data_IF_796047190726
#
_entry.id   IF_796047190726
#
_cell.length_a   1.000
_cell.length_b   1.000
_cell.length_c   1.000
_cell.angle_alpha   90.00
_cell.angle_beta   90.00
_cell.angle_gamma   90.00
#
_symmetry.space_group_name_H-M   'P 1'
#
loop_
_entity.id
_entity.type
_entity.pdbx_description
1 polymer ?
#
# COMPACT_ATOMS: atom_id res chain seq x y z
N UNK A 1 5.44 8.24 -15.68
CA UNK A 1 5.82 7.89 -14.50
C UNK A 1 5.75 8.40 -13.13
N UNK A 2 5.25 7.60 -11.96
CA UNK A 2 5.03 8.04 -10.64
C UNK A 2 6.04 7.41 -9.54
N UNK A 3 6.56 8.04 -8.74
CA UNK A 3 6.90 8.07 -7.28
C UNK A 3 6.42 7.17 -6.84
N UNK A 4 5.53 5.78 -6.32
CA UNK A 4 4.90 5.31 -5.52
C UNK A 4 5.57 4.70 -4.33
N UNK A 5 5.03 5.46 -2.94
CA UNK A 5 5.32 4.50 -1.83
C UNK A 5 4.27 3.52 -1.90
N UNK A 6 4.86 2.23 -1.80
CA UNK A 6 4.35 0.82 -1.65
C UNK A 6 4.14 0.19 -0.23
N UNK A 7 3.25 0.34 0.67
CA UNK A 7 3.07 -0.43 2.15
C UNK A 7 1.92 -1.80 1.84
N UNK A 8 1.62 -2.08 3.24
CA UNK A 8 0.97 -3.15 3.41
C UNK A 8 0.62 -3.36 5.01
N UNK A 9 -0.58 -4.23 5.92
CA UNK A 9 0.50 -4.70 6.68
C UNK A 9 0.46 -5.92 6.95
N UNK A 10 0.56 -6.52 6.53
CA UNK A 10 1.17 -8.46 6.07
C UNK A 10 2.74 -8.57 6.35
N UNK A 11 3.55 -6.80 6.04
CA UNK A 11 4.71 -7.31 6.28
C UNK A 11 6.03 -7.16 4.66
N UNK A 12 6.72 -6.26 4.86
CA UNK A 12 7.39 -6.39 3.58
C UNK A 12 7.78 -7.24 2.74
N UNK A 13 8.14 -8.22 3.34
CA UNK A 13 8.20 -9.87 2.50
C UNK A 13 7.29 -10.61 2.00
N UNK A 14 6.44 -10.38 2.36
CA UNK A 14 4.77 -10.83 2.07
C UNK A 14 4.54 -11.22 0.46
N UNK A 15 4.46 -12.37 0.14
CA UNK A 15 4.24 -12.30 -1.14
C UNK A 15 3.48 -11.26 -1.84
N UNK A 16 2.22 -10.67 -1.09
CA UNK A 16 1.16 -10.08 -2.20
C UNK A 16 1.87 -8.57 -2.47
N UNK A 17 2.42 -8.14 -1.40
CA UNK A 17 3.19 -6.96 -1.75
C UNK A 17 4.40 -7.07 -2.80
N UNK A 18 4.89 -8.32 -3.01
CA UNK A 18 6.04 -8.18 -3.97
C UNK A 18 5.89 -8.62 -5.24
N UNK A 19 4.69 -9.16 -5.50
CA UNK A 19 3.88 -9.42 -6.74
C UNK A 19 3.11 -8.03 -7.35
N UNK A 20 2.84 -7.23 -6.20
CA UNK A 20 2.33 -5.59 -6.60
C UNK A 20 3.56 -5.19 -7.00
N UNK A 21 4.37 -4.76 -6.85
CA UNK A 21 5.93 -4.03 -6.47
C UNK A 21 6.14 -4.29 -7.67
N UNK A 22 6.53 -5.81 -8.34
CA UNK A 22 6.79 -6.39 -9.84
C UNK A 22 6.41 -5.48 -10.82
N UNK A 23 4.85 -6.01 -10.60
CA UNK A 23 4.09 -5.12 -11.77
C UNK A 23 4.04 -3.53 -11.97
N UNK A 24 4.58 -2.96 -10.79
CA UNK A 24 4.44 -1.44 -10.92
C UNK A 24 5.45 -0.88 -10.90
N UNK A 25 6.44 -1.60 -10.99
CA UNK A 25 7.80 -1.71 -10.81
C UNK A 25 8.35 -1.41 -12.79
N UNK A 26 7.24 -2.05 -13.57
CA UNK A 26 7.43 -2.18 -15.11
C UNK A 26 7.10 -1.02 -15.34
N UNK A 27 6.23 0.36 -14.85
CA UNK A 27 6.00 1.65 -15.28
C UNK A 27 6.16 2.78 -14.90
N UNK A 28 6.82 2.52 -13.14
CA UNK A 28 6.80 3.52 -12.39
C UNK A 28 8.41 3.55 -11.77
N UNK A 29 8.41 4.20 -10.87
CA UNK A 29 9.58 3.93 -9.53
C UNK A 29 9.08 3.71 -8.50
N UNK A 30 8.93 2.75 -7.91
CA UNK A 30 8.41 2.08 -6.36
C UNK A 30 9.36 1.84 -5.37
N UNK A 31 8.89 2.19 -4.17
CA UNK A 31 9.79 2.02 -2.87
C UNK A 31 8.30 1.29 -2.29
N UNK A 32 9.50 0.13 -1.64
CA UNK A 32 8.59 -0.31 -0.42
C UNK A 32 9.03 -0.17 1.00
N UNK A 33 8.39 0.49 1.89
CA UNK A 33 8.33 0.66 3.10
C UNK A 33 7.34 0.12 3.51
N UNK A 34 7.14 -0.87 4.64
CA UNK A 34 6.12 -1.59 5.11
C UNK A 34 6.65 -2.27 6.28
N UNK A 35 5.79 -2.89 7.19
CA UNK A 35 6.21 -3.46 8.46
C UNK A 35 6.92 -4.22 8.53
N UNK A 36 7.68 -4.34 9.40
CA UNK A 36 8.95 -5.70 9.54
C UNK A 36 8.11 -7.05 10.29
N UNK A 37 6.91 -6.93 10.48
CA UNK A 37 6.05 -8.05 11.12
C UNK A 37 4.31 -7.76 10.24
N UNK A 38 3.63 -8.77 10.80
CA UNK A 38 2.24 -8.98 10.18
C UNK A 38 1.75 -7.89 11.38
N UNK A 39 1.06 -6.82 11.13
CA UNK A 39 0.47 -5.92 11.69
C UNK A 39 -1.19 -5.36 11.28
N UNK A 40 -1.75 -6.90 10.98
CA UNK A 40 -3.35 -7.01 11.00
C UNK A 40 -4.23 -6.36 12.32
N UNK A 41 -5.09 -5.34 11.41
CA UNK A 41 -6.06 -5.01 12.80
C UNK A 41 -5.68 -3.34 13.44
N UNK A 42 -4.34 -2.89 13.16
CA UNK A 42 -3.81 -2.09 13.87
C UNK A 42 -4.79 -0.62 13.09
N UNK A 43 -5.70 -0.71 12.44
CA UNK A 43 -6.45 0.77 12.08
C UNK A 43 -4.93 1.79 11.08
N UNK A 44 -5.44 3.05 11.85
CA UNK A 44 -4.54 4.04 11.42
C UNK A 44 -3.83 4.56 12.54
N UNK A 45 -3.09 3.62 13.53
CA UNK A 45 -2.58 3.66 14.51
C UNK A 45 -1.02 3.92 14.33
N UNK A 46 -0.39 5.48 14.92
CA UNK A 46 0.59 5.77 14.68
C UNK A 46 1.28 5.21 16.29
N UNK A 47 2.69 5.08 16.48
CA UNK A 47 3.87 4.68 17.50
C UNK A 47 4.04 6.20 18.20
N UNK A 48 3.46 6.66 18.61
CA UNK A 48 3.45 7.99 19.07
C UNK A 48 4.63 8.16 19.98
N UNK A 49 4.85 7.28 21.05
CA UNK A 49 5.69 7.50 22.11
C UNK A 49 6.75 7.03 22.58
N UNK A 50 7.16 6.18 21.29
CA UNK A 50 8.28 4.74 20.79
C UNK A 50 9.50 5.02 19.45
N UNK A 51 10.52 4.69 20.10
CA UNK A 51 11.61 4.82 18.71
C UNK A 51 11.11 3.39 17.95
N UNK A 52 10.98 4.70 16.49
CA UNK A 52 10.73 3.50 15.83
C UNK A 52 11.80 2.48 14.58
N UNK A 53 12.25 1.62 14.68
CA UNK A 53 13.17 0.88 14.03
C UNK A 53 13.08 0.87 12.46
N UNK A 54 13.91 1.51 11.62
CA UNK A 54 13.94 1.29 10.08
C UNK A 54 15.13 0.72 9.44
N UNK A 55 14.76 -0.54 8.56
CA UNK A 55 16.24 -1.12 8.24
C UNK A 55 15.62 -0.82 6.91
N UNK A 56 16.93 -0.76 6.54
CA UNK A 56 17.41 -0.73 4.59
C UNK A 56 17.16 -2.08 4.18
N UNK A 57 16.42 -3.14 3.72
CA UNK A 57 16.45 -4.33 3.38
C UNK A 57 17.17 -4.02 1.55
N UNK A 58 16.82 -3.29 0.66
CA UNK A 58 17.60 -3.00 -0.70
C UNK A 58 17.21 -1.77 -0.80
N UNK A 59 17.95 -1.41 -1.93
CA UNK A 59 18.18 0.09 -2.46
C UNK A 59 16.45 0.92 -2.62
N UNK A 60 15.70 -0.06 -2.48
CA UNK A 60 13.79 0.63 -2.52
C UNK A 60 13.23 0.03 -1.53
N UNK A 61 13.48 -0.79 -0.69
CA UNK A 61 12.94 -1.79 0.29
C UNK A 61 13.72 -1.58 1.49
N UNK A 62 12.92 -1.28 2.67
CA UNK A 62 12.61 -0.53 4.11
C UNK A 62 11.72 -1.53 4.45
N UNK A 63 11.88 -2.02 5.64
CA UNK A 63 11.22 -2.77 6.56
C UNK A 63 11.31 -2.24 7.38
N UNK A 64 10.01 -1.30 8.25
CA UNK A 64 9.97 -0.51 9.49
C UNK A 64 9.59 -1.36 10.57
N UNK A 65 9.45 -1.16 12.17
CA UNK A 65 9.09 -2.12 13.15
C UNK A 65 8.02 -0.80 13.79
N UNK A 66 7.23 -0.95 13.26
CA UNK A 66 5.98 -0.22 13.55
C UNK A 66 5.06 -0.62 12.93
N UNK A 67 3.91 0.41 12.81
CA UNK A 67 2.99 -0.22 12.13
C UNK A 67 2.67 0.61 10.61
N UNK A 68 1.12 -0.21 9.81
CA UNK A 68 1.18 0.58 8.56
C UNK A 68 1.41 1.72 8.46
N UNK A 69 0.59 2.43 9.23
CA UNK A 69 0.60 4.22 9.41
C UNK A 69 1.59 4.89 9.43
N UNK A 70 2.95 4.05 10.75
CA UNK A 70 4.06 4.67 10.72
C UNK A 70 4.87 4.46 9.18
N UNK A 71 4.76 3.35 8.31
CA UNK A 71 5.32 3.15 7.18
C UNK A 71 4.98 4.24 6.39
N UNK A 72 4.03 4.56 6.23
CA UNK A 72 3.56 5.90 5.36
C UNK A 72 3.93 7.36 5.44
N UNK A 73 3.88 7.23 7.39
CA UNK A 73 4.31 8.55 7.76
C UNK A 73 5.60 9.18 7.63
N UNK A 74 6.21 8.15 8.29
CA UNK A 74 8.06 7.57 8.38
C UNK A 74 8.36 8.12 6.99
N UNK A 75 8.08 7.46 5.92
CA UNK A 75 8.15 7.47 4.05
C UNK A 75 8.04 8.50 3.48
N UNK A 76 6.84 9.24 4.29
CA UNK A 76 6.39 10.82 3.17
C UNK A 76 7.30 11.60 4.02
N UNK A 77 7.68 11.43 5.25
CA UNK A 77 8.71 12.63 5.96
C UNK A 77 10.17 12.68 6.08
N UNK A 78 10.80 11.33 6.53
CA UNK A 78 12.44 10.80 6.51
C UNK A 78 12.79 9.54 6.20
N UNK A 79 12.31 8.65 5.27
CA UNK A 79 13.00 7.91 4.96
C UNK A 79 13.87 8.31 3.45
N UNK A 80 13.27 8.78 2.86
CA UNK A 80 13.75 9.37 0.70
C UNK A 80 13.51 10.98 1.55
N UNK A 81 14.38 11.39 -0.01
CA UNK A 81 15.17 13.16 0.35
C UNK A 81 14.08 13.55 -0.71
N UNK A 82 13.46 12.53 -1.13
CA UNK A 82 11.92 13.22 -1.96
C UNK A 82 10.83 13.12 -2.05
N UNK A 83 9.84 13.88 -2.66
CA UNK A 83 8.56 13.47 -2.64
C UNK A 83 7.91 12.64 -3.65
N UNK A 84 7.25 11.49 -2.93
CA UNK A 84 6.04 10.61 -3.39
C UNK A 84 4.61 11.34 -3.93
N UNK A 85 4.64 10.46 -5.35
CA UNK A 85 3.11 10.61 -6.23
C UNK A 85 1.99 10.36 -5.49
N UNK A 86 2.15 9.45 -4.86
CA UNK A 86 0.88 8.38 -4.55
C UNK A 86 1.52 7.12 -3.63
N UNK A 87 0.61 7.13 -2.06
CA UNK A 87 0.49 5.90 -1.26
C UNK A 87 -0.20 4.92 -1.87
N UNK A 88 0.38 3.32 -2.34
CA UNK A 88 -0.52 2.37 -2.56
C UNK A 88 -0.41 1.24 -1.32
N UNK A 89 -1.73 0.84 -0.91
CA UNK A 89 -1.62 -0.22 0.14
C UNK A 89 -2.05 -1.44 -0.03
N UNK A 90 -1.12 -2.36 -0.10
CA UNK A 90 -1.50 -3.80 -0.15
C UNK A 90 -0.73 -4.72 -0.89
N UNK A 91 -1.14 -5.85 -1.36
CA UNK A 91 -2.95 -6.44 -1.83
C UNK A 91 -3.01 -6.63 -0.56
N UNK A 92 -3.80 -6.55 0.27
CA UNK A 92 -4.46 -7.33 1.65
C UNK A 92 -4.98 -8.63 1.27
N UNK A 93 -4.66 -9.53 2.13
CA UNK A 93 -5.77 -10.65 2.18
C UNK A 93 -6.73 -10.68 3.04
N UNK A 94 -7.75 -10.71 2.37
CA UNK A 94 -8.95 -11.03 3.38
C UNK A 94 -9.23 -8.92 2.85
N UNK A 95 -11.42 -8.78 2.48
CA UNK A 95 -11.74 -8.06 2.20
C UNK A 95 -11.89 -6.39 3.63
N UNK A 96 -11.51 -5.78 2.90
CA UNK A 96 -11.57 -4.49 4.01
C UNK A 96 -12.89 -3.44 3.79
N UNK A 97 -14.12 -4.24 4.05
CA UNK A 97 -16.13 -3.74 3.44
C UNK A 97 -16.54 -3.71 4.43
N UNK A 98 -17.36 -2.56 4.19
CA UNK A 98 -18.49 -1.96 5.71
C UNK A 98 -17.41 -1.19 6.78
N UNK A 99 -18.25 -1.65 7.84
CA UNK A 99 -17.04 -1.22 9.11
C UNK A 99 -16.25 -2.15 9.37
N UNK A 100 -15.12 -3.12 8.54
CA UNK A 100 -13.95 -3.38 9.01
C UNK A 100 -12.86 -2.47 8.30
N UNK A 101 -13.38 -1.56 7.75
CA UNK A 101 -12.54 -0.59 6.96
C UNK A 101 -11.96 0.54 8.05
N UNK A 102 -12.69 0.32 9.07
CA UNK A 102 -12.54 1.07 10.36
C UNK A 102 -11.12 0.73 11.34
N UNK A 103 -10.52 -1.00 10.93
CA UNK A 103 -10.39 -1.29 11.68
C UNK A 103 -8.88 -2.06 10.90
N UNK A 104 -8.87 -1.63 9.61
CA UNK A 104 -8.03 -2.31 8.52
C UNK A 104 -6.78 -1.08 8.78
N UNK A 105 -5.70 -1.98 8.77
CA UNK A 105 -4.06 -1.72 8.72
C UNK A 105 -3.64 -1.09 7.59
N UNK A 106 -4.17 -1.84 6.89
CA UNK A 106 -4.60 -1.79 5.11
C UNK A 106 -4.46 -0.42 4.71
N UNK A 107 -6.26 0.30 4.78
CA UNK A 107 -6.62 1.51 4.75
C UNK A 107 -5.75 2.44 5.28
N UNK A 108 -5.55 2.17 6.72
CA UNK A 108 -5.06 3.74 7.35
C UNK A 108 -3.54 3.72 6.72
N UNK A 109 -3.01 2.51 5.97
CA UNK A 109 -1.42 3.09 6.21
C UNK A 109 -1.78 3.89 4.48
N UNK A 110 -2.62 3.88 3.80
CA UNK A 110 -3.11 4.57 2.88
C UNK A 110 -3.93 5.55 2.89
N UNK A 111 -4.47 6.06 3.99
CA UNK A 111 -4.87 7.40 4.66
C UNK A 111 -3.54 8.08 4.74
N UNK A 112 -2.52 7.73 4.69
CA UNK A 112 -1.23 8.98 5.20
C UNK A 112 -0.85 9.50 4.03
N UNK A 113 -1.34 9.23 3.13
CA UNK A 113 -0.82 9.48 1.50
C UNK A 113 -2.35 10.45 1.02
N UNK A 114 -2.84 10.68 1.80
CA UNK A 114 -4.68 11.66 1.52
C UNK A 114 -4.18 13.39 0.80
N UNK A 115 -3.17 13.62 1.31
CA UNK A 115 -2.39 15.15 0.93
C UNK A 115 -1.60 14.79 -0.45
N UNK A 116 -1.59 13.78 -0.93
CA UNK A 116 -0.03 13.69 -2.43
C UNK A 116 -0.97 14.07 -2.97
N UNK A 117 -0.38 14.46 -4.54
CA UNK A 117 -0.66 14.60 -5.69
C UNK A 117 -2.22 13.58 -6.00
N UNK A 118 -1.96 12.16 -6.06
CA UNK A 118 -2.92 11.68 -6.35
C UNK A 118 -3.44 10.82 -4.97
N UNK A 119 -4.75 10.54 -5.33
CA UNK A 119 -5.53 9.65 -4.48
C UNK A 119 -4.82 8.49 -3.77
N UNK A 120 -4.51 8.20 -2.49
CA UNK A 120 -3.83 7.06 -1.86
C UNK A 120 -4.87 5.99 -2.19
N UNK A 121 -4.34 4.81 -2.37
CA UNK A 121 -5.05 3.55 -2.96
C UNK A 121 -4.86 2.25 -1.85
N UNK A 122 -5.55 1.99 -1.43
CA UNK A 122 -6.08 0.77 -0.49
C UNK A 122 -6.77 -0.28 -1.66
N UNK A 123 -5.90 -1.63 -1.59
CA UNK A 123 -5.99 -3.05 -2.20
C UNK A 123 -6.20 -3.96 -1.48
N UNK A 124 -7.46 -4.65 -1.56
CA UNK A 124 -7.51 -6.20 -0.86
C UNK A 124 -8.20 -7.02 -2.08
N UNK A 125 -7.76 -8.55 -1.96
CA UNK A 125 -8.96 -9.37 -2.63
C UNK A 125 -9.73 -9.88 -1.25
N UNK A 126 -11.28 -10.83 -1.99
CA UNK A 126 -11.69 -11.36 -0.89
C UNK A 126 -11.26 -12.55 -0.56
N UNK A 127 -10.10 -12.84 -0.53
CA UNK A 127 -9.55 -14.47 -0.01
C UNK A 127 -8.10 -14.27 0.75
N UNK A 128 -8.25 -15.60 1.72
CA UNK A 128 -6.75 -15.69 2.43
C UNK A 128 -6.20 -16.29 1.91
N UNK A 129 -6.56 -16.91 0.33
CA UNK A 129 -5.80 -17.93 -0.23
C UNK A 129 -6.21 -17.79 -1.85
N UNK A 130 -5.72 -16.52 -2.41
CA UNK A 130 -6.01 -15.61 -3.42
C UNK A 130 -5.43 -16.63 -4.89
N UNK A 131 -6.93 -17.15 -5.75
CA UNK A 131 -6.35 -18.07 -6.94
C UNK A 131 -5.14 -17.67 -7.43
N UNK A 132 -5.35 -16.40 -7.88
CA UNK A 132 -4.63 -15.31 -8.85
C UNK A 132 -3.99 -13.98 -8.35
N UNK A 133 -2.71 -14.15 -7.58
CA UNK A 133 -2.17 -13.16 -6.94
C UNK A 133 -1.70 -11.93 -8.43
N UNK A 134 -1.17 -12.67 -9.29
CA UNK A 134 -1.04 -12.27 -10.69
C UNK A 134 -1.68 -11.08 -11.58
N UNK A 135 -2.86 -11.84 -11.84
CA UNK A 135 -4.16 -11.59 -12.42
C UNK A 135 -4.68 -10.70 -10.99
N UNK A 136 -5.05 -10.42 -10.10
CA UNK A 136 -5.09 -9.22 -9.35
C UNK A 136 -4.07 -7.93 -9.24
N UNK A 137 -3.06 -8.40 -9.26
CA UNK A 137 -1.86 -7.43 -9.24
C UNK A 137 -1.70 -6.25 -10.95
N UNK A 138 -2.29 -7.12 -12.11
CA UNK A 138 -2.10 -6.86 -13.10
C UNK A 138 -3.38 -6.06 -13.26
N UNK A 139 -4.53 -6.18 -12.70
CA UNK A 139 -5.80 -5.59 -12.76
C UNK A 139 -5.72 -4.10 -11.23
N UNK A 140 -4.71 -3.95 -10.04
CA UNK A 140 -4.21 -3.19 -10.21
C UNK A 140 -3.35 -2.19 -10.49
N UNK A 141 -2.61 -2.75 -11.43
CA UNK A 141 -2.05 -1.65 -12.28
C UNK A 141 -2.90 -0.94 -13.56
N UNK A 142 -4.01 -1.68 -13.88
CA UNK A 142 -4.49 -1.22 -15.13
C UNK A 142 -5.27 -0.27 -14.31
N UNK A 143 -5.66 -0.08 -13.18
CA UNK A 143 -6.85 0.83 -12.51
C UNK A 143 -5.87 2.00 -12.01
N UNK A 144 -4.57 1.59 -11.41
CA UNK A 144 -3.82 2.91 -10.60
C UNK A 144 -3.53 3.68 -11.90
N UNK A 145 -3.12 3.28 -13.23
CA UNK A 145 -2.98 3.85 -14.69
C UNK A 145 -3.74 4.56 -15.09
N UNK A 146 -5.25 4.42 -15.08
CA UNK A 146 -6.26 4.67 -15.16
C UNK A 146 -6.73 6.27 -13.96
N UNK A 147 -6.14 6.44 -13.07
CA UNK A 147 -6.28 7.25 -11.81
C UNK A 147 -4.45 8.02 -12.69
N UNK A 148 -4.17 7.67 -12.51
CA UNK A 148 -2.90 8.61 -12.82
C UNK A 148 -3.41 9.37 -14.59
N UNK A 149 -3.91 8.96 -15.52
CA UNK A 149 -4.24 9.31 -16.60
C UNK A 149 -5.55 10.49 -16.32
N UNK A 150 -6.22 10.11 -15.21
CA UNK A 150 -7.89 11.14 -14.81
C UNK A 150 -7.19 12.01 -14.60
N UNK A 151 -7.97 13.23 -15.37
CA UNK A 151 -7.96 14.78 -14.93
C UNK A 151 -8.86 14.79 -13.81
N UNK A 152 -9.65 13.86 -12.99
CA UNK A 152 -10.34 14.32 -11.78
C UNK A 152 -9.57 14.63 -10.64
N UNK A 153 -9.76 15.79 -10.19
CA UNK A 153 -9.45 15.71 -8.72
C UNK A 153 -9.57 14.92 -7.45
N UNK A 154 -9.18 14.15 -7.03
CA UNK A 154 -9.59 13.22 -5.91
C UNK A 154 -9.06 14.04 -4.52
N UNK A 155 -8.19 15.17 -4.66
CA UNK A 155 -7.73 15.43 -3.34
C UNK A 155 -8.49 15.17 -1.97
N UNK A 156 -7.75 14.61 -1.21
CA UNK A 156 -8.27 13.89 0.61
C UNK A 156 -9.14 12.68 0.43
N UNK A 157 -9.41 12.13 -0.63
CA UNK A 157 -9.69 10.85 -1.11
C UNK A 157 -9.18 9.72 -0.81
N UNK A 158 -9.73 8.99 -0.47
CA UNK A 158 -8.63 7.65 -0.15
C UNK A 158 -9.70 6.57 -1.17
N UNK A 159 -9.43 5.72 -1.98
CA UNK A 159 -9.88 4.43 -3.10
C UNK A 159 -9.29 3.15 -2.55
N UNK A 160 -10.79 2.52 -2.09
CA UNK A 160 -10.54 1.23 -1.56
C UNK A 160 -10.48 0.17 -2.43
N UNK A 161 -10.25 -0.73 -2.58
CA UNK A 161 -11.15 -1.98 -3.62
C UNK A 161 -10.57 -2.83 -3.01
N UNK A 162 -11.60 -3.15 -3.34
CA UNK A 162 -12.02 -5.25 -2.92
C UNK A 162 -11.94 -6.08 -4.22
N UNK A 163 -11.32 -6.91 -4.70
CA UNK A 163 -11.13 -7.76 -5.86
C UNK A 163 -12.20 -9.26 -4.92
N UNK A 164 -12.74 -9.37 -5.92
CA UNK A 164 -13.40 -10.79 -5.66
C UNK A 164 -12.05 -12.12 -6.18
N UNK A 165 -12.27 -12.99 -5.22
CA UNK A 165 -11.08 -13.74 -5.67
C UNK A 165 -11.28 -14.98 -7.09
N UNK A 166 -10.90 -14.18 -8.15
CA UNK A 166 -10.97 -14.98 -9.44
C UNK A 166 -9.45 -14.57 -10.32
N UNK A 167 -9.67 -15.88 -11.11
CA UNK A 167 -8.12 -15.89 -11.99
C UNK A 167 -8.45 -15.44 -13.51
N UNK A 168 -7.47 -15.31 -14.39
CA UNK A 168 -7.39 -15.53 -15.45
C UNK A 168 -7.97 -16.27 -15.92
N UNK A 169 -8.77 -16.48 -16.81
CA UNK A 169 -9.67 -18.19 -17.57
C UNK A 169 -9.39 -17.89 -18.89
#
# INVERSE_FOLDING_TARGET
IMKILLTNDDGYDAKNIKTLYEKLSENHEVWIIAPKNNCSGMSAAISYLNEIEVTKIDEKIYAVDGTPADCSYLGLLSIVDFEFDIVVSGINHGANIGNDVLYSGTVGAAIGGRNLKYPPIAISVASYDAKDIDYIANKSCEIINKIFNSKQTLKGKVININFPDISEE
#
